data_IF_162223627117
#
_entry.id   IF_162223627117
#
_cell.length_a   1.000
_cell.length_b   1.000
_cell.length_c   1.000
_cell.angle_alpha   90.00
_cell.angle_beta   90.00
_cell.angle_gamma   90.00
#
_symmetry.space_group_name_H-M   'P 1'
#
loop_
_entity.id
_entity.type
_entity.pdbx_description
1 polymer ?
#
# COMPACT_ATOMS: atom_id res chain seq x y z
N UNK A 1 -15.95 -65.47 -15.32
CA UNK A 1 -16.32 -63.87 -15.16
C UNK A 1 -15.08 -63.09 -14.62
N UNK A 2 -14.70 -61.90 -15.28
CA UNK A 2 -12.74 -61.38 -15.74
C UNK A 2 -13.44 -60.14 -14.17
N UNK A 3 -12.61 -60.05 -13.52
CA UNK A 3 -12.13 -58.41 -13.11
C UNK A 3 -11.10 -57.54 -13.67
N UNK A 4 -11.82 -56.69 -14.21
CA UNK A 4 -11.43 -55.14 -14.60
C UNK A 4 -10.31 -55.11 -13.71
N UNK A 5 -9.17 -54.90 -13.51
CA UNK A 5 -8.73 -53.44 -13.01
C UNK A 5 -8.47 -52.53 -13.63
N UNK A 6 -8.41 -51.70 -13.31
CA UNK A 6 -8.02 -50.13 -14.38
C UNK A 6 -6.95 -49.73 -13.44
N UNK A 7 -5.38 -49.76 -13.83
CA UNK A 7 -4.70 -49.26 -13.49
C UNK A 7 -4.96 -47.48 -13.25
N UNK A 8 -4.70 -46.48 -12.62
CA UNK A 8 -5.04 -44.91 -12.73
C UNK A 8 -3.29 -44.82 -12.79
N UNK A 9 -3.42 -43.39 -13.74
CA UNK A 9 -2.29 -43.12 -14.24
C UNK A 9 -2.15 -42.03 -13.46
N UNK A 10 -1.20 -41.98 -12.58
CA UNK A 10 -1.11 -40.14 -11.69
C UNK A 10 0.08 -39.46 -12.23
N UNK A 11 -0.33 -38.69 -13.01
CA UNK A 11 0.14 -37.32 -13.74
C UNK A 11 0.95 -36.54 -12.66
N UNK A 12 1.99 -36.47 -12.24
CA UNK A 12 2.67 -35.53 -11.05
C UNK A 12 2.90 -34.22 -11.88
N UNK A 13 1.59 -33.65 -12.07
CA UNK A 13 2.00 -31.60 -12.52
C UNK A 13 3.26 -31.08 -11.59
N UNK A 14 4.27 -30.87 -11.97
CA UNK A 14 5.12 -30.61 -11.44
C UNK A 14 4.95 -28.88 -11.31
N UNK A 15 4.67 -27.92 -10.19
CA UNK A 15 4.50 -26.66 -10.56
C UNK A 15 5.49 -25.73 -10.57
N UNK A 16 6.39 -25.49 -11.84
CA UNK A 16 7.96 -24.96 -11.78
C UNK A 16 7.31 -23.18 -11.64
N UNK A 17 7.52 -22.63 -10.45
CA UNK A 17 6.99 -21.27 -10.14
C UNK A 17 8.15 -20.82 -10.99
N UNK A 18 8.28 -20.14 -11.91
CA UNK A 18 9.29 -19.17 -12.76
C UNK A 18 9.24 -17.87 -11.64
N UNK A 19 10.21 -17.64 -10.93
CA UNK A 19 10.75 -16.43 -10.14
C UNK A 19 10.83 -15.45 -11.75
N UNK A 20 9.97 -14.84 -11.84
CA UNK A 20 10.43 -13.33 -12.56
C UNK A 20 11.21 -12.56 -12.31
N UNK A 21 12.42 -12.41 -12.74
CA UNK A 21 13.31 -11.32 -12.59
C UNK A 21 12.97 -10.05 -12.55
N UNK A 22 13.34 -9.16 -11.66
CA UNK A 22 12.72 -7.85 -11.68
C UNK A 22 13.62 -7.41 -12.87
N UNK A 23 12.41 -6.00 -13.70
CA UNK A 23 13.80 -5.07 -14.77
C UNK A 23 13.72 -3.78 -13.82
N UNK A 24 15.22 -3.61 -13.87
CA UNK A 24 15.09 -1.90 -13.67
C UNK A 24 14.81 -0.62 -14.27
N UNK A 25 13.48 0.03 -14.12
CA UNK A 25 13.41 1.03 -14.68
C UNK A 25 14.10 2.23 -14.39
N UNK A 26 13.97 3.79 -14.66
CA UNK A 26 14.21 4.96 -14.07
C UNK A 26 14.16 5.71 -15.52
N UNK A 27 13.42 7.02 -14.81
CA UNK A 27 12.93 8.10 -15.51
C UNK A 27 13.46 8.52 -17.12
N UNK A 28 14.65 8.37 -17.41
CA UNK A 28 15.83 8.71 -18.22
C UNK A 28 15.51 7.44 -19.40
N UNK A 29 15.14 5.96 -18.68
CA UNK A 29 15.20 5.03 -19.54
C UNK A 29 13.87 4.88 -19.98
N UNK A 30 12.91 5.29 -19.67
CA UNK A 30 11.45 5.85 -20.13
C UNK A 30 10.99 7.14 -20.53
N UNK A 31 11.44 7.95 -20.78
CA UNK A 31 11.67 9.46 -21.33
C UNK A 31 10.47 9.86 -20.30
N UNK A 32 10.12 9.66 -18.47
CA UNK A 32 9.67 10.65 -17.56
C UNK A 32 9.51 9.57 -16.32
N UNK A 33 8.51 10.07 -15.95
CA UNK A 33 7.67 9.61 -14.41
C UNK A 33 6.95 8.54 -14.91
N UNK A 34 5.94 8.40 -15.87
CA UNK A 34 4.91 7.21 -16.35
C UNK A 34 5.82 5.54 -16.79
N UNK A 35 5.76 4.83 -15.57
CA UNK A 35 5.49 3.75 -15.09
C UNK A 35 5.35 2.98 -16.88
N UNK A 36 5.18 1.95 -17.65
CA UNK A 36 4.89 1.19 -18.41
C UNK A 36 4.43 -0.56 -17.37
N UNK A 37 3.22 -0.67 -17.82
CA UNK A 37 2.41 -1.76 -17.15
C UNK A 37 2.78 -3.02 -17.74
N UNK A 38 3.62 -2.70 -18.37
CA UNK A 38 4.21 -4.41 -19.22
C UNK A 38 4.44 -5.66 -19.17
N UNK A 39 5.67 -4.88 -17.59
CA UNK A 39 6.63 -5.82 -17.06
C UNK A 39 5.73 -6.29 -16.12
N UNK A 40 6.20 -7.73 -15.56
CA UNK A 40 5.49 -8.37 -14.72
C UNK A 40 6.22 -7.80 -13.11
N UNK A 41 7.30 -7.65 -12.94
CA UNK A 41 8.17 -6.81 -11.77
C UNK A 41 9.16 -5.78 -12.04
N UNK A 42 9.41 -4.51 -11.75
CA UNK A 42 9.77 -3.32 -11.76
C UNK A 42 9.90 -3.55 -10.38
N UNK A 43 11.12 -2.89 -10.62
CA UNK A 43 12.14 -1.76 -9.47
C UNK A 43 12.41 -0.52 -10.49
N UNK A 44 11.63 0.32 -9.87
CA UNK A 44 12.03 1.89 -9.99
C UNK A 44 12.71 2.94 -9.33
N UNK A 45 13.90 3.11 -10.36
CA UNK A 45 14.77 4.12 -9.02
C UNK A 45 14.96 5.24 -9.85
N UNK A 46 15.28 5.95 -8.42
CA UNK A 46 15.94 7.53 -9.20
C UNK A 46 16.69 8.09 -8.00
N UNK A 47 17.67 8.92 -9.15
CA UNK A 47 18.43 9.36 -8.58
C UNK A 47 19.34 10.90 -8.98
N UNK A 48 20.16 11.55 -8.78
CA UNK A 48 20.66 13.08 -9.04
C UNK A 48 20.89 13.22 -10.34
N UNK A 49 20.35 13.24 -11.47
CA UNK A 49 20.47 13.56 -12.74
C UNK A 49 19.57 12.67 -13.28
N UNK A 50 18.45 11.57 -12.71
CA UNK A 50 18.00 10.51 -13.60
C UNK A 50 16.32 10.62 -12.46
N UNK A 51 16.17 11.60 -12.56
CA UNK A 51 14.78 11.58 -11.76
C UNK A 51 13.39 12.53 -12.54
N UNK A 52 12.18 12.24 -11.80
CA UNK A 52 11.13 13.16 -12.80
C UNK A 52 10.48 13.21 -11.29
N UNK A 53 9.81 14.44 -11.55
CA UNK A 53 9.15 15.57 -10.34
C UNK A 53 7.71 14.64 -9.84
N UNK A 54 7.15 13.79 -11.20
CA UNK A 54 5.97 13.57 -11.00
C UNK A 54 6.29 12.11 -11.38
N UNK A 55 5.39 11.17 -10.44
CA UNK A 55 5.87 9.75 -11.28
C UNK A 55 4.21 9.04 -11.04
N UNK A 56 4.05 8.01 -11.90
CA UNK A 56 2.68 7.38 -12.27
C UNK A 56 2.86 5.87 -12.28
N UNK A 57 1.83 5.16 -11.99
CA UNK A 57 1.48 3.63 -12.03
C UNK A 57 0.52 3.70 -13.42
N UNK A 58 0.91 2.89 -14.02
CA UNK A 58 0.15 2.43 -15.04
C UNK A 58 -1.56 2.57 -15.14
N UNK A 59 -2.06 2.48 -15.87
CA UNK A 59 -3.69 1.98 -15.56
C UNK A 59 -4.04 0.68 -15.51
N UNK A 60 -2.97 0.19 -15.90
CA UNK A 60 -3.41 -1.66 -15.87
C UNK A 60 -1.89 -2.09 -15.87
N UNK A 61 -1.79 -3.41 -15.34
CA UNK A 61 -0.91 -4.69 -15.60
C UNK A 61 -1.72 -6.30 -16.10
N UNK A 62 -0.75 -6.77 -15.95
CA UNK A 62 -1.12 -8.16 -15.60
C UNK A 62 -1.54 -8.36 -14.14
N UNK A 63 -2.26 -9.36 -13.61
CA UNK A 63 -2.97 -9.55 -12.24
C UNK A 63 -1.52 -10.01 -11.43
N UNK A 64 -1.45 -9.56 -10.50
CA UNK A 64 0.00 -9.91 -9.52
C UNK A 64 1.21 -8.69 -10.05
N UNK A 65 1.18 -7.98 -10.88
CA UNK A 65 2.25 -7.52 -11.71
C UNK A 65 2.46 -6.59 -10.35
N UNK A 66 4.23 -6.06 -9.89
CA UNK A 66 4.65 -5.55 -9.18
C UNK A 66 5.63 -4.66 -9.39
N UNK A 67 5.53 -3.43 -8.39
CA UNK A 67 6.08 -2.12 -9.20
C UNK A 67 6.97 -1.63 -7.59
N UNK A 68 8.25 -1.68 -7.54
CA UNK A 68 8.34 -0.76 -6.24
C UNK A 68 9.19 0.22 -6.34
N UNK A 69 9.83 0.83 -5.85
CA UNK A 69 10.10 2.69 -5.76
C UNK A 69 11.20 2.52 -4.99
N UNK A 70 12.75 3.27 -5.05
CA UNK A 70 13.78 3.49 -4.72
C UNK A 70 13.89 4.99 -5.34
N UNK A 71 13.67 5.95 -4.48
CA UNK A 71 13.93 7.19 -4.62
C UNK A 71 15.22 7.19 -3.56
N UNK A 72 16.57 7.48 -4.51
CA UNK A 72 17.75 8.33 -3.94
C UNK A 72 18.30 9.35 -4.80
N UNK A 73 17.27 10.01 -4.98
CA UNK A 73 17.17 11.17 -5.34
C UNK A 73 16.88 12.35 -4.47
N UNK A 74 18.16 12.98 -4.23
CA UNK A 74 17.78 14.57 -3.17
C UNK A 74 16.79 14.99 -2.95
N UNK A 75 16.15 15.56 -4.70
CA UNK A 75 14.45 15.99 -4.61
C UNK A 75 13.66 14.94 -4.85
N UNK A 76 12.54 15.04 -3.65
CA UNK A 76 11.33 14.56 -4.32
C UNK A 76 10.30 14.42 -5.14
N UNK A 77 9.50 12.73 -5.04
CA UNK A 77 9.26 13.05 -6.30
C UNK A 77 7.34 12.79 -5.97
N UNK A 78 6.61 13.65 -6.49
CA UNK A 78 5.05 13.27 -5.99
C UNK A 78 4.66 12.08 -7.15
N UNK A 79 4.59 11.08 -6.43
CA UNK A 79 3.45 9.66 -6.73
C UNK A 79 1.97 9.80 -7.00
N UNK A 80 1.59 10.16 -7.83
CA UNK A 80 -0.10 9.65 -8.23
C UNK A 80 -0.73 8.83 -7.83
N UNK A 81 -1.82 8.62 -7.13
CA UNK A 81 -2.20 7.47 -5.99
C UNK A 81 -4.05 7.25 -6.58
N UNK A 82 -4.30 8.16 -7.73
CA UNK A 82 -5.31 8.06 -7.76
C UNK A 82 -5.93 6.81 -8.54
N UNK A 83 -5.37 5.46 -8.89
CA UNK A 83 -5.44 4.14 -9.18
C UNK A 83 -4.98 3.36 -8.12
N UNK A 84 -4.89 3.63 -7.05
CA UNK A 84 -4.62 2.79 -5.86
C UNK A 84 -5.49 2.23 -4.70
N UNK A 85 -4.97 2.03 -3.96
CA UNK A 85 -5.70 1.89 -2.49
C UNK A 85 -5.89 2.73 -1.26
N UNK A 86 -4.46 3.78 -1.38
CA UNK A 86 -4.10 4.81 -0.35
C UNK A 86 -4.91 6.06 -0.27
N UNK A 87 -5.60 6.35 -0.07
CA UNK A 87 -7.04 7.14 0.06
C UNK A 87 -6.17 8.85 0.36
N UNK A 88 -5.31 8.98 -1.02
CA UNK A 88 -4.85 10.39 -0.99
C UNK A 88 -5.06 10.42 -2.27
N UNK A 89 -4.49 12.05 -2.62
CA UNK A 89 -4.01 12.47 -3.83
C UNK A 89 -2.61 11.86 -4.83
N UNK A 90 -1.58 12.20 -3.83
CA UNK A 90 -0.50 11.98 -3.98
C UNK A 90 0.41 11.77 -2.26
N UNK A 91 1.23 10.82 -2.71
CA UNK A 91 2.57 10.18 -2.03
C UNK A 91 3.97 10.94 -2.61
N UNK A 92 4.24 11.68 -1.51
CA UNK A 92 5.81 12.02 -1.16
C UNK A 92 6.68 10.89 -1.13
N UNK A 93 7.40 10.84 -2.13
CA UNK A 93 8.46 9.63 -2.12
C UNK A 93 9.93 10.74 -1.80
N UNK A 94 10.68 10.70 -1.08
CA UNK A 94 12.06 11.24 -0.19
C UNK A 94 13.27 10.60 -0.54
N UNK A 95 13.91 10.95 -0.51
CA UNK A 95 15.40 9.60 -0.62
C UNK A 95 15.36 9.02 0.54
N UNK A 96 15.55 7.55 0.07
CA UNK A 96 15.38 6.61 0.78
C UNK A 96 14.20 5.36 1.62
N UNK A 97 13.70 6.38 0.91
CA UNK A 97 11.87 5.61 1.12
C UNK A 97 11.73 4.43 0.19
N UNK A 98 10.93 3.30 0.72
CA UNK A 98 10.53 2.36 -0.26
C UNK A 98 8.90 2.13 -0.37
N UNK A 99 8.60 1.76 -0.97
CA UNK A 99 7.05 1.34 -1.41
C UNK A 99 7.28 0.43 -2.27
N UNK A 100 6.40 -0.49 -2.09
CA UNK A 100 5.53 -1.42 -3.37
C UNK A 100 4.44 -1.24 -3.46
N UNK A 101 3.92 -1.58 -4.61
CA UNK A 101 2.68 -1.81 -5.31
C UNK A 101 2.31 -3.36 -5.86
N UNK A 102 1.03 -3.80 -5.92
CA UNK A 102 1.16 -4.82 -7.04
C UNK A 102 -0.32 -4.93 -7.32
N UNK A 103 -0.37 -5.01 -8.88
CA UNK A 103 -1.83 -4.47 -9.25
C UNK A 103 -2.72 -6.17 -8.95
N UNK A 104 -4.05 -5.88 -8.84
CA UNK A 104 -5.30 -6.87 -8.34
C UNK A 104 -6.23 -6.24 -9.30
N UNK A 105 -6.46 -7.51 -9.90
CA UNK A 105 -6.90 -7.52 -10.84
C UNK A 105 -8.45 -7.60 -11.02
N UNK A 106 -8.87 -7.95 -9.74
CA UNK A 106 -10.44 -8.17 -9.38
C UNK A 106 -10.64 -6.53 -8.98
N UNK A 107 -10.22 -6.07 -8.32
CA UNK A 107 -9.91 -4.30 -7.82
C UNK A 107 -9.65 -3.48 -8.68
N UNK A 108 -9.06 -3.80 -9.85
CA UNK A 108 -8.43 -2.91 -11.22
C UNK A 108 -7.80 -1.58 -10.48
N UNK A 109 -6.98 -2.38 -9.86
CA UNK A 109 -6.01 -1.13 -9.26
C UNK A 109 -4.58 -1.38 -8.58
N UNK A 110 -4.31 -0.75 -8.07
CA UNK A 110 -2.37 -0.80 -7.56
C UNK A 110 -2.96 -0.96 -5.78
N UNK A 111 -2.33 -2.04 -5.29
CA UNK A 111 -2.47 -1.86 -3.83
C UNK A 111 -1.19 -2.30 -3.13
N UNK A 112 -1.40 -1.24 -2.26
CA UNK A 112 0.29 -0.70 -1.67
C UNK A 112 0.74 -2.24 -0.79
N UNK A 113 1.66 -2.14 -0.58
CA UNK A 113 2.43 -2.91 0.42
C UNK A 113 1.88 -2.74 1.62
N UNK A 114 1.41 -3.31 2.89
CA UNK A 114 1.10 -2.47 3.47
C UNK A 114 1.49 -3.89 5.30
N UNK A 115 1.35 -3.57 6.08
CA UNK A 115 1.21 -4.55 7.60
C UNK A 115 -0.32 -4.34 7.90
N UNK A 116 -0.98 -5.27 7.30
CA UNK A 116 -2.44 -5.08 8.04
C UNK A 116 -3.05 -5.51 9.02
N UNK A 117 -4.01 -4.89 10.09
CA UNK A 117 -4.21 -5.11 11.22
C UNK A 117 -5.60 -5.47 11.00
N UNK A 118 -6.38 -6.47 11.97
CA UNK A 118 -7.75 -7.11 11.12
C UNK A 118 -8.13 -7.75 12.49
N UNK A 119 -7.49 -7.93 13.73
CA UNK A 119 -7.75 -8.09 14.76
C UNK A 119 -8.15 -7.02 15.98
N UNK A 120 -8.85 -6.56 15.71
CA UNK A 120 -9.05 -5.38 16.77
C UNK A 120 -9.95 -5.32 17.60
N UNK A 121 -9.88 -4.31 18.64
CA UNK A 121 -10.07 -4.54 19.85
C UNK A 121 -10.97 -3.17 20.08
N UNK A 122 -11.92 -2.97 20.76
CA UNK A 122 -13.05 -2.17 21.24
C UNK A 122 -11.94 -0.58 21.17
N UNK A 123 -10.93 -0.81 21.94
CA UNK A 123 -9.83 0.88 21.71
C UNK A 123 -8.81 0.14 20.83
N UNK A 124 -8.27 0.14 19.70
CA UNK A 124 -7.48 -0.70 19.18
C UNK A 124 -6.06 0.82 19.08
N UNK A 125 -4.84 0.80 19.61
CA UNK A 125 -4.23 0.94 19.28
C UNK A 125 -3.15 0.68 18.71
N UNK A 126 -2.84 1.10 17.50
CA UNK A 126 -1.92 1.38 16.42
C UNK A 126 -0.81 0.71 16.50
N UNK A 127 0.19 -0.52 16.49
CA UNK A 127 1.32 -0.35 16.93
C UNK A 127 2.10 0.65 15.93
N UNK A 128 3.82 1.27 16.26
CA UNK A 128 4.11 1.85 15.33
C UNK A 128 4.96 1.68 14.26
N UNK A 129 4.48 1.81 13.18
CA UNK A 129 4.71 1.43 11.82
C UNK A 129 6.41 1.08 11.86
N UNK A 130 6.53 -0.07 11.21
CA UNK A 130 8.15 -0.67 10.79
C UNK A 130 8.19 -0.83 9.16
N UNK A 131 7.18 -0.55 8.87
CA UNK A 131 7.31 -0.09 6.64
C UNK A 131 6.10 0.70 6.81
N UNK A 132 6.58 1.03 5.35
CA UNK A 132 5.89 2.17 4.70
C UNK A 132 4.43 2.60 4.99
N UNK A 133 3.68 1.70 4.61
CA UNK A 133 2.18 1.60 4.92
C UNK A 133 1.33 0.58 5.98
N UNK A 134 0.77 1.28 7.00
CA UNK A 134 0.31 0.18 7.69
C UNK A 134 -1.56 0.64 7.43
N UNK A 135 -2.28 -0.72 7.44
CA UNK A 135 -3.71 -0.47 7.09
C UNK A 135 -4.33 -1.15 8.16
N UNK A 136 -5.32 -0.44 8.63
CA UNK A 136 -6.47 -0.73 10.06
C UNK A 136 -7.65 -1.31 9.49
N UNK A 137 -8.25 -2.27 9.24
CA UNK A 137 -9.52 -2.55 8.64
C UNK A 137 -10.28 -2.90 9.23
N UNK A 138 -11.12 -2.32 9.87
CA UNK A 138 -12.75 -2.71 10.51
C UNK A 138 -13.67 -2.98 9.53
N UNK A 139 -13.88 -4.43 10.23
CA UNK A 139 -14.82 -5.12 9.59
C UNK A 139 -16.48 -4.85 10.14
N UNK A 140 -17.15 -5.37 8.92
CA UNK A 140 -18.45 -5.12 9.45
C UNK A 140 -19.41 -5.85 10.34
N UNK A 141 -18.60 -7.18 11.66
CA UNK A 141 -18.33 -7.71 12.68
C UNK A 141 -17.69 -6.68 13.72
N UNK A 142 -16.90 -6.01 13.61
CA UNK A 142 -15.54 -5.11 14.71
C UNK A 142 -16.53 -4.06 15.18
N UNK A 143 -16.60 -4.24 16.34
CA UNK A 143 -16.74 -2.87 17.10
C UNK A 143 -15.51 -2.24 17.63
N UNK A 144 -14.95 -1.21 16.93
CA UNK A 144 -13.99 -0.13 17.30
C UNK A 144 -14.80 1.01 17.24
N UNK A 145 -14.69 1.36 18.72
CA UNK A 145 -15.21 2.86 19.09
C UNK A 145 -14.24 4.04 18.92
N UNK A 146 -13.00 3.20 19.21
CA UNK A 146 -11.38 4.52 18.71
C UNK A 146 -10.50 3.59 18.45
N UNK A 147 -10.02 4.00 17.26
CA UNK A 147 -8.44 3.79 16.82
C UNK A 147 -7.68 5.27 16.96
N UNK A 148 -6.71 4.66 18.34
CA UNK A 148 -5.46 5.59 18.93
C UNK A 148 -4.48 5.58 17.54
N UNK A 149 -3.73 6.36 16.48
CA UNK A 149 -2.72 6.53 16.22
C UNK A 149 -1.59 6.28 16.78
N UNK A 150 0.06 5.67 16.53
CA UNK A 150 0.93 5.81 17.58
C UNK A 150 1.67 7.21 17.76
N UNK A 151 2.36 7.05 19.11
CA UNK A 151 2.91 8.64 18.88
C UNK A 151 4.09 8.86 18.05
N UNK A 152 4.96 7.84 17.85
CA UNK A 152 5.96 7.95 17.28
C UNK A 152 5.41 6.41 16.03
N UNK A 153 6.21 7.12 14.71
CA UNK A 153 7.09 6.03 13.82
C UNK A 153 7.90 6.24 12.93
N UNK A 154 8.51 5.92 11.87
CA UNK A 154 9.21 6.12 11.03
C UNK A 154 9.37 7.58 10.27
N UNK A 155 9.88 8.27 9.60
CA UNK A 155 9.65 9.18 8.75
C UNK A 155 8.92 9.38 7.48
N UNK A 156 7.80 10.03 7.65
CA UNK A 156 6.56 9.95 6.09
C UNK A 156 5.74 8.29 6.51
N UNK A 157 5.62 7.78 7.38
CA UNK A 157 4.96 6.25 7.54
C UNK A 157 3.48 6.69 7.45
N UNK A 158 2.78 6.10 6.49
CA UNK A 158 1.04 6.23 6.30
C UNK A 158 0.75 5.03 7.43
N UNK A 159 -0.48 5.16 7.75
CA UNK A 159 -1.73 5.17 8.59
C UNK A 159 -2.90 5.02 7.65
N UNK A 160 -3.07 3.97 7.19
CA UNK A 160 -4.64 3.71 6.52
C UNK A 160 -5.82 3.14 7.51
N UNK A 161 -6.65 4.11 7.76
CA UNK A 161 -7.97 3.67 8.97
C UNK A 161 -9.23 3.54 7.70
N UNK A 162 -9.61 2.21 7.82
CA UNK A 162 -10.80 1.53 6.53
C UNK A 162 -11.51 1.06 7.57
N UNK A 163 -13.04 1.56 6.91
CA UNK A 163 -14.46 0.78 7.88
C UNK A 163 -15.57 0.38 7.21
N UNK A 164 -16.00 -1.00 7.32
CA UNK A 164 -17.07 -1.11 6.73
C UNK A 164 -17.69 -1.78 7.84
N UNK A 165 -17.64 -1.17 8.84
CA UNK A 165 -18.42 -1.45 10.14
C UNK A 165 -20.02 -0.17 10.10
N UNK A 166 -21.24 -1.15 10.33
CA UNK A 166 -22.24 0.21 10.76
C UNK A 166 -22.24 0.61 12.05
N UNK A 167 -21.75 -0.07 12.83
CA UNK A 167 -21.27 0.81 14.29
C UNK A 167 -20.46 1.93 14.20
N UNK A 168 -21.35 3.21 14.40
CA UNK A 168 -20.40 4.34 15.23
C UNK A 168 -18.64 4.00 15.85
N UNK A 169 -17.71 4.64 15.13
CA UNK A 169 -16.19 4.67 15.72
C UNK A 169 -15.92 6.19 15.00
N UNK A 170 -14.65 5.92 15.70
CA UNK A 170 -13.53 7.37 15.72
C UNK A 170 -12.31 7.15 15.69
N UNK A 171 -11.84 8.00 15.02
CA UNK A 171 -9.94 7.94 15.20
C UNK A 171 -9.69 8.83 16.21
N UNK A 172 -9.44 8.49 16.98
CA UNK A 172 -8.55 9.46 18.55
C UNK A 172 -7.76 10.25 17.85
N UNK A 173 -7.98 12.00 18.39
CA UNK A 173 -7.15 13.12 17.86
C UNK A 173 -5.88 13.20 18.55
N UNK A 174 -5.76 12.55 19.76
CA UNK A 174 -4.45 12.40 20.70
C UNK A 174 -2.98 12.92 20.19
N UNK A 175 -2.70 12.11 18.87
CA UNK A 175 -1.68 11.78 17.94
C UNK A 175 -1.84 13.06 16.55
N UNK A 176 -3.03 13.06 16.29
CA UNK A 176 -3.26 14.43 15.12
C UNK A 176 -2.60 15.52 15.15
N UNK A 177 -2.43 16.62 14.41
CA UNK A 177 -1.79 17.32 14.05
C UNK A 177 -2.87 18.23 14.28
N UNK A 178 -3.70 18.40 13.53
CA UNK A 178 -4.94 19.20 13.38
C UNK A 178 -6.29 18.33 13.73
N UNK A 179 -6.44 18.14 15.04
CA UNK A 179 -7.73 17.51 15.26
C UNK A 179 -8.93 17.60 15.32
N UNK A 180 -9.53 16.95 13.84
CA UNK A 180 -11.07 17.44 13.83
C UNK A 180 -11.69 16.09 14.01
N UNK A 181 -13.20 16.22 13.84
CA UNK A 181 -13.96 15.24 14.19
C UNK A 181 -13.66 14.02 12.86
N UNK A 182 -13.17 12.91 13.46
CA UNK A 182 -12.79 11.47 12.44
C UNK A 182 -13.92 10.45 12.65
N UNK A 183 -14.82 10.66 12.41
CA UNK A 183 -16.02 9.81 12.62
C UNK A 183 -16.23 8.33 12.06
N UNK A 184 -15.73 7.28 12.14
CA UNK A 184 -15.67 5.73 11.58
C UNK A 184 -17.38 5.54 11.49
N UNK A 185 -17.33 4.93 10.05
CA UNK A 185 -18.47 4.79 9.51
C UNK A 185 -18.60 3.52 8.34
N UNK A 186 -19.74 3.37 7.74
CA UNK A 186 -19.77 2.30 6.73
C UNK A 186 -18.78 3.59 5.58
N UNK A 187 -17.70 2.87 4.79
CA UNK A 187 -17.37 3.07 3.67
C UNK A 187 -16.39 4.05 3.90
N UNK A 188 -16.06 4.55 5.22
CA UNK A 188 -14.96 5.69 5.60
C UNK A 188 -13.42 5.52 5.67
N UNK A 189 -12.77 6.05 5.12
CA UNK A 189 -11.56 5.64 4.41
C UNK A 189 -10.45 7.00 5.30
N UNK A 190 -9.27 7.05 6.19
CA UNK A 190 -8.59 8.30 6.10
C UNK A 190 -6.96 7.89 5.86
N UNK A 191 -6.00 8.23 5.34
CA UNK A 191 -5.01 7.89 5.41
C UNK A 191 -3.99 9.07 6.29
N UNK A 192 -3.66 9.14 7.17
CA UNK A 192 -2.75 9.65 8.07
C UNK A 192 -1.23 9.40 7.77
N UNK A 193 -0.63 10.63 7.82
CA UNK A 193 1.03 10.52 7.28
C UNK A 193 1.91 11.09 8.62
N UNK A 194 2.73 10.55 9.10
CA UNK A 194 3.54 10.78 10.41
C UNK A 194 4.51 11.85 10.11
N UNK A 195 4.43 12.98 11.12
CA UNK A 195 5.60 14.18 10.61
C UNK A 195 6.37 14.24 12.00
N UNK A 196 7.74 13.42 11.81
CA UNK A 196 8.24 13.56 12.71
C UNK A 196 8.84 14.58 13.81
N UNK A 197 9.37 15.65 12.91
CA UNK A 197 9.86 16.99 13.69
C UNK A 197 8.64 16.99 15.02
N UNK A 198 7.41 16.76 14.42
CA UNK A 198 6.22 17.97 15.31
C UNK A 198 5.38 16.21 15.89
N UNK A 199 5.99 15.06 15.52
CA UNK A 199 5.77 13.72 16.29
C UNK A 199 3.92 13.72 16.39
N UNK A 200 3.47 14.16 15.13
CA UNK A 200 2.22 14.25 15.18
C UNK A 200 1.74 13.62 13.76
N UNK A 201 0.53 12.94 13.93
CA UNK A 201 0.11 12.57 12.10
C UNK A 201 -0.93 13.61 11.23
N UNK A 202 -0.47 14.17 10.10
CA UNK A 202 -1.78 15.17 9.82
C UNK A 202 -2.40 13.87 8.89
N UNK A 203 -3.43 14.47 8.70
CA UNK A 203 -4.23 13.99 7.51
C UNK A 203 -4.66 13.99 6.59
N UNK A 204 -4.14 13.40 5.27
CA UNK A 204 -3.64 13.26 4.02
C UNK A 204 -4.92 13.56 3.54
N UNK A 205 -4.77 14.25 2.29
CA UNK A 205 -6.52 14.80 1.45
C UNK A 205 -5.67 14.19 -0.12
#
# INVERSE_FOLDING_TARGET
MRPIIRAASGLLLGLCAAQALAITLTPNAIGGGNIPGTYPTVDFQTWDGNWAPVLRLPASAAGGASITFHPNATWSSSLATDNTDIPMRALTLNKGDTITFTWDAWERRWLAAATDYKDLRTVTIVPSPTTRVTRVSIDRKDMVESVVLPPTATPNAIVIVQSTSSRPGRVDSANVLHPTPMPLGMNVRYAFVFHPQLQKWYLAE
#
